data_IF_799177691503
#
_entry.id   IF_799177691503
#
_cell.length_a   1.000
_cell.length_b   1.000
_cell.length_c   1.000
_cell.angle_alpha   90.00
_cell.angle_beta   90.00
_cell.angle_gamma   90.00
#
_symmetry.space_group_name_H-M   'P 1'
#
loop_
_entity.id
_entity.type
_entity.pdbx_description
1 polymer ?
#
# COMPACT_ATOMS: atom_id res chain seq x y z
N UNK A 1 -35.97 -12.47 -12.21
CA UNK A 1 -35.92 -11.89 -10.63
C UNK A 1 -34.02 -11.35 -10.46
N UNK A 2 -33.61 -10.31 -10.58
CA UNK A 2 -32.49 -9.30 -10.63
C UNK A 2 -32.50 -10.05 -9.10
N UNK A 3 -31.60 -10.57 -8.57
CA UNK A 3 -30.34 -10.93 -7.08
C UNK A 3 -30.43 -9.25 -6.67
N UNK A 4 -30.42 -8.60 -5.45
CA UNK A 4 -29.68 -7.56 -4.71
C UNK A 4 -28.60 -7.83 -4.64
N UNK A 5 -27.27 -7.33 -5.47
CA UNK A 5 -26.62 -7.24 -4.83
C UNK A 5 -25.74 -6.99 -3.58
N UNK A 6 -25.97 -7.73 -2.76
CA UNK A 6 -25.48 -7.19 -1.80
C UNK A 6 -24.52 -5.48 -1.74
N UNK A 7 -25.11 -4.72 -1.33
CA UNK A 7 -23.92 -3.66 -1.12
C UNK A 7 -22.80 -3.52 -0.45
N UNK A 8 -21.91 -3.49 -0.49
CA UNK A 8 -20.61 -2.99 0.23
C UNK A 8 -20.89 -2.01 0.96
N UNK A 9 -20.22 -2.67 1.94
CA UNK A 9 -20.38 -1.88 3.59
C UNK A 9 -19.45 -1.51 4.43
N UNK A 10 -18.37 -1.67 4.01
CA UNK A 10 -17.21 -1.90 4.61
C UNK A 10 -16.83 -0.31 4.49
N UNK A 11 -15.54 0.04 5.23
CA UNK A 11 -15.64 1.55 5.14
C UNK A 11 -16.22 2.72 5.16
N UNK A 12 -17.37 2.78 6.07
CA UNK A 12 -18.23 3.86 6.01
C UNK A 12 -17.63 4.93 6.28
N UNK A 13 -16.79 5.32 7.41
CA UNK A 13 -16.44 6.65 8.02
C UNK A 13 -15.20 6.88 7.27
N UNK A 14 -14.94 6.08 6.34
CA UNK A 14 -13.86 6.01 5.51
C UNK A 14 -14.40 7.14 4.02
N UNK A 15 -16.09 6.57 3.68
CA UNK A 15 -16.44 6.95 2.20
C UNK A 15 -17.30 7.81 2.80
N UNK A 16 -17.46 8.65 4.08
CA UNK A 16 -17.90 9.93 4.63
C UNK A 16 -17.12 10.93 4.12
N UNK A 17 -16.02 10.72 3.76
CA UNK A 17 -14.21 11.68 3.05
C UNK A 17 -14.42 11.67 1.80
N UNK A 18 -13.65 10.12 1.44
CA UNK A 18 -13.20 10.05 0.25
C UNK A 18 -14.23 8.99 -0.56
N UNK A 19 -14.38 9.24 -2.17
CA UNK A 19 -15.07 8.39 -2.70
C UNK A 19 -14.51 7.06 -3.21
N UNK A 20 -13.05 7.07 -2.91
CA UNK A 20 -12.33 6.02 -3.50
C UNK A 20 -10.72 5.55 -2.60
N UNK A 21 -10.68 4.32 -2.71
CA UNK A 21 -9.76 3.71 -1.42
C UNK A 21 -8.80 3.32 -2.53
N UNK A 22 -7.55 3.70 -2.94
CA UNK A 22 -6.48 3.25 -3.56
C UNK A 22 -5.69 2.58 -2.42
N UNK A 23 -5.43 0.77 -2.55
CA UNK A 23 -4.60 0.02 -1.91
C UNK A 23 -4.09 -0.54 -2.76
N UNK A 24 -2.24 -0.41 -2.74
CA UNK A 24 -1.54 -0.67 -3.56
C UNK A 24 -0.09 -1.27 -2.77
N UNK A 25 0.31 -1.85 -3.33
CA UNK A 25 2.00 -2.40 -3.08
C UNK A 25 2.99 -2.59 -4.25
N UNK A 26 4.43 -2.72 -4.12
CA UNK A 26 5.10 -2.63 -4.90
C UNK A 26 6.49 -3.58 -4.33
N UNK A 27 6.69 -4.47 -5.55
CA UNK A 27 7.86 -5.08 -5.39
C UNK A 27 8.88 -4.44 -6.31
N UNK A 28 10.06 -4.98 -5.88
CA UNK A 28 11.81 -4.05 -6.13
C UNK A 28 12.71 -4.68 -6.23
N UNK A 29 13.80 -4.07 -6.59
CA UNK A 29 15.22 -5.11 -6.99
C UNK A 29 15.69 -4.77 -5.53
N UNK A 30 15.48 -3.33 -4.82
CA UNK A 30 16.08 -3.50 -3.41
C UNK A 30 14.81 -2.96 -2.53
N UNK A 31 16.20 -2.13 -1.78
CA UNK A 31 15.22 -1.33 -0.73
C UNK A 31 15.91 0.28 -0.73
N UNK A 32 16.10 0.82 -1.78
CA UNK A 32 16.54 2.06 -1.73
C UNK A 32 15.88 2.57 -3.12
N UNK A 33 14.47 3.41 -2.66
CA UNK A 33 13.78 3.89 -3.40
C UNK A 33 14.07 5.24 -4.47
N UNK A 34 15.76 5.43 -4.64
CA UNK A 34 16.45 6.21 -5.49
C UNK A 34 17.47 5.54 -6.32
N UNK A 35 17.24 4.60 -5.95
CA UNK A 35 18.94 3.43 -7.05
C UNK A 35 17.99 2.22 -7.40
N UNK A 36 16.96 1.41 -6.64
CA UNK A 36 15.98 0.77 -7.11
C UNK A 36 15.32 0.90 -7.89
N UNK A 37 15.02 -0.32 -8.64
CA UNK A 37 13.73 -0.13 -9.18
C UNK A 37 12.49 -0.91 -9.30
N UNK A 38 11.18 -0.64 -9.33
CA UNK A 38 9.46 -1.04 -9.13
C UNK A 38 9.75 -2.25 -9.88
N UNK A 39 9.75 -3.65 -10.07
CA UNK A 39 9.70 -4.91 -10.74
C UNK A 39 8.24 -5.18 -10.95
N UNK A 40 7.38 -5.01 -10.05
CA UNK A 40 6.24 -5.29 -9.91
C UNK A 40 5.13 -4.18 -8.95
N UNK A 41 3.95 -3.86 -9.45
CA UNK A 41 3.28 -2.85 -9.45
C UNK A 41 1.41 -3.04 -9.39
N UNK A 42 1.22 -3.26 -8.10
CA UNK A 42 -0.06 -3.91 -7.91
C UNK A 42 -1.10 -2.84 -6.80
N UNK A 43 -2.50 -2.63 -7.17
CA UNK A 43 -3.07 -1.80 -6.63
C UNK A 43 -4.87 -2.64 -6.76
N UNK A 44 -5.75 -2.29 -6.29
CA UNK A 44 -6.87 -2.13 -5.96
C UNK A 44 -7.71 -0.78 -5.57
N UNK A 45 -8.96 -0.31 -6.54
CA UNK A 45 -9.35 0.54 -6.14
C UNK A 45 -10.73 0.08 -5.70
N UNK A 46 -11.08 0.75 -4.26
CA UNK A 46 -12.47 0.20 -3.65
C UNK A 46 -13.18 1.41 -3.52
N UNK A 47 -14.44 1.19 -4.45
CA UNK A 47 -15.62 2.40 -4.03
C UNK A 47 -16.58 2.08 -3.40
N UNK A 48 -17.19 3.34 -2.63
CA UNK A 48 -18.49 3.33 -1.95
C UNK A 48 -19.22 2.40 -2.11
N UNK A 49 -20.10 1.64 -1.53
CA UNK A 49 -21.08 1.07 -2.16
C UNK A 49 -20.69 -0.30 -3.49
N UNK A 50 -19.84 -0.44 -4.08
CA UNK A 50 -19.40 -1.02 -5.39
C UNK A 50 -18.36 -2.50 -4.63
N UNK A 51 -17.73 -1.72 -3.99
CA UNK A 51 -16.44 -2.57 -3.46
C UNK A 51 -15.51 -2.32 -4.35
N UNK A 52 -14.24 -3.63 -4.89
CA UNK A 52 -13.18 -3.55 -5.85
C UNK A 52 -13.83 -3.43 -7.29
N UNK A 53 -13.67 -1.85 -7.45
CA UNK A 53 -13.78 -1.41 -9.33
C UNK A 53 -12.39 -1.93 -9.87
N UNK A 54 -11.60 -1.84 -9.47
CA UNK A 54 -10.35 -1.95 -10.15
C UNK A 54 -9.20 -2.50 -9.70
N UNK A 55 -8.82 -3.69 -10.22
CA UNK A 55 -7.56 -4.49 -10.07
C UNK A 55 -6.71 -4.20 -10.84
N UNK A 56 -5.37 -4.13 -10.13
CA UNK A 56 -4.62 -4.14 -11.87
C UNK A 56 -3.19 -4.38 -11.06
N UNK A 57 -2.38 -5.33 -11.79
CA UNK A 57 -0.63 -5.82 -11.53
C UNK A 57 -0.36 -6.46 -12.63
N UNK A 58 0.98 -5.20 -12.58
CA UNK A 58 1.67 -5.67 -13.73
C UNK A 58 3.35 -5.65 -13.04
N UNK A 59 4.18 -6.65 -13.84
CA UNK A 59 5.27 -6.59 -13.99
C UNK A 59 5.93 -5.44 -14.69
N UNK A 60 7.16 -4.71 -14.42
CA UNK A 60 7.47 -3.56 -14.92
C UNK A 60 8.75 -3.89 -15.60
N UNK A 61 8.63 -3.38 -16.99
CA UNK A 61 10.50 -3.44 -17.67
C UNK A 61 11.47 -2.59 -16.62
N UNK A 62 12.67 -3.63 -16.67
CA UNK A 62 14.06 -3.12 -16.05
C UNK A 62 14.84 -2.02 -17.04
N UNK A 63 15.63 -1.29 -16.45
CA UNK A 63 16.28 -0.83 -16.92
C UNK A 63 17.17 -1.45 -17.40
N UNK A 64 17.83 -1.15 -18.91
CA UNK A 64 18.98 -2.18 -19.61
C UNK A 64 20.25 -2.66 -18.50
N UNK A 65 20.68 -3.65 -18.77
CA UNK A 65 22.08 -4.06 -17.78
C UNK A 65 21.30 -4.13 -16.02
N UNK A 66 20.18 -3.84 -16.04
CA UNK A 66 19.25 -4.16 -14.67
C UNK A 66 19.26 -5.65 -14.47
N UNK A 67 19.36 -6.20 -13.46
CA UNK A 67 19.42 -7.85 -13.14
C UNK A 67 18.62 -7.46 -11.46
N UNK A 68 17.42 -8.23 -11.39
CA UNK A 68 16.91 -8.92 -9.99
C UNK A 68 18.10 -9.60 -9.23
N UNK A 69 18.23 -8.82 -7.87
CA UNK A 69 19.06 -9.68 -7.04
C UNK A 69 18.59 -11.19 -6.92
N UNK A 70 19.42 -12.14 -6.39
CA UNK A 70 18.95 -13.37 -6.63
C UNK A 70 17.87 -14.11 -5.08
N UNK A 71 18.28 -13.38 -3.95
CA UNK A 71 17.50 -12.76 -2.65
C UNK A 71 16.35 -12.18 -3.05
N UNK A 72 16.04 -11.54 -4.05
CA UNK A 72 14.59 -10.84 -4.27
C UNK A 72 14.25 -11.77 -5.32
N UNK A 73 14.79 -12.55 -6.16
CA UNK A 73 14.18 -13.74 -6.78
C UNK A 73 13.38 -14.90 -5.96
N UNK A 74 14.18 -15.18 -4.94
CA UNK A 74 14.13 -15.86 -4.26
C UNK A 74 12.46 -15.42 -3.38
N UNK A 75 12.51 -14.16 -2.89
CA UNK A 75 11.41 -13.93 -2.21
C UNK A 75 10.38 -13.59 -2.99
N UNK A 76 10.39 -13.20 -4.29
CA UNK A 76 8.73 -12.80 -4.66
C UNK A 76 8.74 -13.94 -5.88
N UNK A 77 9.48 -14.35 -6.29
CA UNK A 77 9.27 -15.62 -7.86
C UNK A 77 9.58 -14.51 -9.08
N UNK A 78 10.06 -13.02 -8.86
CA UNK A 78 9.89 -12.73 -10.06
C UNK A 78 11.62 -12.30 -10.67
N UNK A 79 11.49 -12.82 -11.88
CA UNK A 79 12.98 -13.25 -12.68
C UNK A 79 13.26 -11.80 -12.80
N UNK A 80 14.14 -11.27 -13.53
CA UNK A 80 15.28 -10.68 -14.52
C UNK A 80 14.36 -10.63 -15.89
N UNK A 81 14.12 -12.19 -16.18
CA UNK A 81 13.50 -12.78 -17.42
C UNK A 81 12.37 -12.34 -17.79
N UNK A 82 11.35 -12.58 -16.51
CA UNK A 82 9.96 -12.23 -16.59
C UNK A 82 9.70 -10.84 -16.49
N UNK A 83 10.37 -9.87 -15.86
CA UNK A 83 10.40 -8.66 -16.51
C UNK A 83 10.45 -8.21 -17.38
N UNK A 84 11.32 -8.37 -18.20
CA UNK A 84 12.25 -8.70 -19.91
C UNK A 84 11.18 -8.30 -20.61
N UNK A 85 10.54 -9.83 -20.60
CA UNK A 85 9.52 -10.54 -21.19
C UNK A 85 8.12 -9.93 -21.46
N UNK A 86 7.68 -9.58 -20.16
CA UNK A 86 5.91 -10.08 -19.45
C UNK A 86 6.07 -8.21 -19.15
N UNK A 87 6.78 -7.69 -18.76
CA UNK A 87 6.94 -6.34 -18.23
C UNK A 87 6.44 -5.23 -19.04
N UNK A 88 5.69 -4.24 -18.69
CA UNK A 88 5.33 -3.11 -19.13
C UNK A 88 6.70 -2.02 -19.14
N UNK A 89 6.27 -1.51 -20.14
CA UNK A 89 7.71 -0.12 -20.11
C UNK A 89 7.32 0.80 -18.55
N UNK A 90 8.33 1.90 -18.25
CA UNK A 90 7.62 2.30 -17.35
C UNK A 90 6.69 3.42 -17.61
N UNK A 91 7.05 4.31 -19.37
CA UNK A 91 6.21 4.87 -19.88
C UNK A 91 4.41 4.83 -19.61
N UNK A 92 4.48 3.16 -19.67
CA UNK A 92 3.36 2.63 -19.56
C UNK A 92 2.37 2.59 -18.24
N UNK A 93 3.72 2.20 -17.22
CA UNK A 93 3.02 2.25 -16.15
C UNK A 93 2.70 3.78 -15.74
N UNK A 94 3.49 4.76 -15.94
CA UNK A 94 2.86 6.22 -15.96
C UNK A 94 1.58 6.17 -16.46
N UNK A 95 1.20 5.66 -17.67
CA UNK A 95 0.02 6.17 -18.01
C UNK A 95 -0.85 5.81 -17.07
N UNK A 96 -1.16 4.43 -16.63
CA UNK A 96 -1.74 3.76 -15.92
C UNK A 96 -2.09 4.59 -14.42
N UNK A 97 -0.79 5.02 -13.80
CA UNK A 97 -0.53 5.72 -12.37
C UNK A 97 -1.19 7.08 -12.62
N UNK A 98 -1.66 7.41 -14.12
CA UNK A 98 -2.13 8.60 -14.21
C UNK A 98 -3.36 9.11 -13.94
N UNK A 99 -4.07 7.38 -14.50
CA UNK A 99 -5.39 6.96 -14.69
C UNK A 99 -6.05 6.81 -13.31
N UNK A 100 -5.12 6.29 -12.26
CA UNK A 100 -5.09 5.51 -10.81
C UNK A 100 -5.55 6.62 -10.17
N UNK A 101 -4.23 7.61 -9.87
CA UNK A 101 -4.26 9.08 -8.92
C UNK A 101 -4.87 9.89 -9.73
N UNK A 102 -4.82 10.31 -10.69
CA UNK A 102 -4.77 11.69 -11.26
C UNK A 102 -6.66 12.07 -11.07
N UNK A 103 -7.66 10.67 -11.28
CA UNK A 103 -8.93 10.87 -10.84
C UNK A 103 -9.02 11.78 -9.73
N UNK A 104 -10.28 12.87 -10.29
CA UNK A 104 -10.33 13.93 -9.53
C UNK A 104 -11.26 13.82 -8.23
N UNK A 105 -12.07 12.98 -8.07
CA UNK A 105 -12.76 12.51 -7.12
C UNK A 105 -11.57 12.45 -5.58
N UNK A 106 -11.86 12.83 -4.81
CA UNK A 106 -11.22 12.56 -3.27
C UNK A 106 -11.06 11.14 -3.28
N UNK A 107 -9.87 11.08 -2.96
CA UNK A 107 -9.13 9.58 -2.75
C UNK A 107 -7.99 9.47 -1.64
N UNK A 108 -8.49 8.22 -0.98
CA UNK A 108 -7.63 8.09 -0.03
C UNK A 108 -6.48 6.87 -0.66
N UNK A 109 -4.83 7.23 -0.31
CA UNK A 109 -4.31 6.36 -0.58
C UNK A 109 -3.85 5.43 0.59
N UNK A 110 -3.08 4.02 0.61
CA UNK A 110 -3.40 2.86 1.21
C UNK A 110 -1.94 1.76 1.02
N UNK A 111 -1.05 1.42 2.08
CA UNK A 111 -0.53 1.07 1.89
C UNK A 111 -0.24 0.03 2.92
N UNK A 112 0.74 -1.56 2.94
CA UNK A 112 0.89 -2.09 4.28
C UNK A 112 2.42 -1.52 4.84
N UNK A 113 2.78 -1.23 5.81
CA UNK A 113 4.28 0.05 5.70
C UNK A 113 4.13 0.45 4.37
N UNK A 114 3.40 2.05 3.85
CA UNK A 114 2.89 2.45 3.46
C UNK A 114 4.69 3.57 2.92
N UNK A 115 5.15 3.75 4.07
CA UNK A 115 6.13 4.81 3.30
C UNK A 115 7.34 3.62 2.13
N UNK A 116 7.44 2.71 1.91
CA UNK A 116 8.12 2.08 1.30
C UNK A 116 7.45 2.15 -0.49
N UNK A 117 6.22 2.01 -0.43
CA UNK A 117 5.57 1.86 -1.37
C UNK A 117 5.62 3.16 -1.91
N UNK A 118 4.90 4.21 -0.74
CA UNK A 118 4.68 5.70 -1.35
C UNK A 118 6.25 6.54 -1.83
N UNK A 119 7.30 5.84 -1.39
CA UNK A 119 8.70 6.01 -1.03
C UNK A 119 9.16 5.90 -3.17
N UNK A 120 8.91 4.75 -3.03
CA UNK A 120 9.38 4.18 -4.58
C UNK A 120 8.38 4.55 -5.75
N UNK A 121 7.24 5.01 -5.27
CA UNK A 121 6.33 5.40 -6.10
C UNK A 121 6.41 6.76 -6.60
N UNK A 122 6.83 7.83 -5.26
CA UNK A 122 7.02 9.09 -5.50
C UNK A 122 8.44 9.12 -6.47
N UNK A 123 9.98 8.53 -6.47
CA UNK A 123 10.63 8.89 -6.99
C UNK A 123 10.51 8.11 -8.78
N UNK A 124 9.94 7.03 -9.05
CA UNK A 124 9.66 6.57 -10.44
C UNK A 124 8.66 8.00 -11.09
N UNK A 125 7.32 8.69 -10.32
CA UNK A 125 6.94 9.97 -10.93
C UNK A 125 7.45 10.83 -11.00
N UNK A 126 8.30 11.23 -9.63
CA UNK A 126 9.30 12.37 -9.96
C UNK A 126 10.40 12.71 -11.21
N UNK A 127 10.82 11.63 -11.68
CA UNK A 127 11.51 11.07 -12.76
C UNK A 127 11.03 12.18 -13.84
N UNK A 128 9.73 11.71 -14.12
CA UNK A 128 8.95 12.76 -15.24
C UNK A 128 7.90 13.63 -14.63
N UNK A 129 7.77 14.61 -13.94
CA UNK A 129 7.48 15.06 -12.80
C UNK A 129 5.90 15.15 -12.68
N UNK A 130 5.63 14.15 -12.54
CA UNK A 130 4.31 13.57 -12.37
C UNK A 130 4.05 13.40 -10.67
N UNK A 131 5.57 13.82 -9.70
CA UNK A 131 5.10 13.15 -8.47
C UNK A 131 3.71 14.21 -7.53
N UNK A 132 3.45 14.82 -8.53
CA UNK A 132 1.64 16.04 -7.65
C UNK A 132 1.03 14.81 -7.81
N UNK A 133 0.76 13.63 -8.31
CA UNK A 133 -0.27 12.63 -8.35
C UNK A 133 -0.63 11.80 -6.97
N UNK A 134 0.55 12.00 -6.12
CA UNK A 134 0.39 11.41 -4.57
C UNK A 134 0.54 12.50 -3.74
N UNK A 135 1.05 14.01 -4.50
CA UNK A 135 1.68 14.82 -2.98
C UNK A 135 -0.07 15.84 -2.82
N UNK A 136 -1.16 15.44 -3.59
CA UNK A 136 -2.87 15.87 -2.69
C UNK A 136 -3.37 15.12 -2.37
N UNK A 137 -2.69 13.93 -2.45
CA UNK A 137 -3.70 12.69 -1.72
C UNK A 137 -3.42 12.48 -0.10
N UNK A 138 -4.60 12.25 0.65
CA UNK A 138 -4.39 12.15 2.08
C UNK A 138 -3.85 10.04 2.41
N UNK A 139 -3.34 9.54 3.20
CA UNK A 139 -2.24 8.64 3.11
C UNK A 139 -2.70 8.08 4.49
N UNK A 140 -2.26 6.42 4.26
CA UNK A 140 -2.63 5.70 5.56
C UNK A 140 -1.56 4.74 5.48
N UNK A 141 -0.83 4.77 6.56
CA UNK A 141 -0.16 3.27 6.55
C UNK A 141 -1.29 2.37 7.50
N UNK A 142 -0.99 1.16 7.30
CA UNK A 142 -1.99 -0.01 7.86
C UNK A 142 -1.40 -0.41 9.02
N UNK A 143 0.46 -0.86 8.32
CA UNK A 143 1.48 -1.00 9.80
C UNK A 143 1.17 -0.22 10.60
N UNK A 144 1.08 1.36 10.56
CA UNK A 144 0.90 2.10 11.93
C UNK A 144 -0.15 1.73 12.58
N UNK A 145 -1.28 1.57 11.50
CA UNK A 145 -2.52 1.05 12.43
C UNK A 145 -2.33 -0.57 13.40
N UNK A 146 -1.95 -1.71 12.69
CA UNK A 146 -1.67 -2.26 13.30
C UNK A 146 -1.21 -3.03 14.76
N UNK A 147 0.15 -1.85 14.52
CA UNK A 147 1.07 -1.72 15.36
C UNK A 147 0.37 -1.03 17.28
N UNK A 148 -0.80 -0.70 17.15
CA UNK A 148 -1.22 0.32 18.01
C UNK A 148 -2.05 -0.93 18.46
N UNK A 149 -2.71 -1.63 17.65
CA UNK A 149 -4.07 -2.80 18.30
C UNK A 149 -3.00 -4.51 18.92
N UNK A 150 -2.23 -4.47 18.10
CA UNK A 150 -1.78 -5.85 18.42
C UNK A 150 0.16 -6.03 18.67
N UNK A 151 0.82 -6.73 19.38
CA UNK A 151 2.10 -7.12 19.88
C UNK A 151 2.53 -7.80 18.71
N UNK A 152 3.76 -7.04 18.99
CA UNK A 152 4.88 -7.94 18.14
C UNK A 152 4.64 -9.56 17.70
N UNK A 153 5.15 -10.22 16.40
CA UNK A 153 5.48 -9.39 15.38
C UNK A 153 4.20 -8.39 14.48
N UNK A 154 4.64 -7.91 13.42
CA UNK A 154 3.97 -6.77 13.03
C UNK A 154 3.99 -6.95 11.34
N UNK A 155 4.04 -7.64 10.67
CA UNK A 155 4.31 -8.31 9.04
C UNK A 155 2.37 -8.29 8.94
N UNK A 156 2.15 -8.31 7.47
CA UNK A 156 1.66 -8.79 7.01
C UNK A 156 0.40 -10.03 6.97
N UNK A 157 1.20 -10.92 6.96
CA UNK A 157 1.50 -12.69 7.00
C UNK A 157 0.76 -12.41 8.94
N UNK A 158 1.39 -11.87 9.82
CA UNK A 158 0.93 -11.73 10.88
C UNK A 158 -0.30 -11.24 11.13
N UNK A 159 -1.05 -10.05 11.06
CA UNK A 159 -2.28 -9.78 10.51
C UNK A 159 -3.29 -10.03 9.93
N UNK A 160 -2.62 -11.27 8.80
CA UNK A 160 -3.50 -12.16 8.40
C UNK A 160 -3.43 -13.59 9.23
N UNK A 161 -2.93 -13.93 9.64
CA UNK A 161 -3.22 -14.91 10.78
C UNK A 161 -3.94 -14.56 12.01
N UNK A 162 -3.77 -13.40 12.85
CA UNK A 162 -4.38 -12.69 13.99
C UNK A 162 -6.18 -12.55 13.46
N UNK A 163 -6.34 -11.64 12.75
CA UNK A 163 -7.76 -11.62 11.73
C UNK A 163 -8.08 -12.95 11.26
N UNK A 164 -7.85 -14.06 11.42
CA UNK A 164 -8.45 -15.39 10.59
C UNK A 164 -8.60 -15.66 9.12
N UNK A 165 -7.60 -15.02 8.61
CA UNK A 165 -7.76 -14.81 6.96
C UNK A 165 -6.88 -15.41 6.36
N UNK A 166 -6.37 -16.11 6.80
CA UNK A 166 -5.93 -17.39 6.06
C UNK A 166 -6.14 -18.02 5.35
N UNK A 167 -7.80 -18.94 5.35
CA UNK A 167 -8.55 -19.39 4.10
C UNK A 167 -9.16 -18.78 3.33
N UNK A 168 -9.17 -16.67 3.50
CA UNK A 168 -9.42 -15.73 2.66
C UNK A 168 -8.62 -15.65 1.39
N UNK A 169 -7.21 -15.37 1.89
CA UNK A 169 -6.76 -14.22 1.21
C UNK A 169 -5.02 -14.96 1.45
N UNK A 170 -3.90 -15.07 0.75
CA UNK A 170 -2.80 -15.18 0.81
C UNK A 170 -1.95 -14.20 0.49
N UNK A 171 -0.81 -14.20 1.47
CA UNK A 171 0.24 -13.13 0.96
C UNK A 171 1.67 -14.44 0.85
N UNK A 172 1.33 -13.88 -0.62
CA UNK A 172 3.04 -15.03 -1.80
C UNK A 172 3.97 -13.74 -1.69
N UNK A 173 3.99 -12.88 -1.65
CA UNK A 173 4.69 -11.55 -1.74
C UNK A 173 5.20 -11.41 -3.45
N UNK A 174 3.56 -11.58 -4.26
CA UNK A 174 2.74 -10.91 -5.18
C UNK A 174 2.41 -9.96 -4.55
N UNK A 175 2.48 -8.75 -5.40
CA UNK A 175 2.47 -7.24 -4.74
C UNK A 175 0.54 -7.11 -4.82
N UNK A 176 0.13 -8.08 -6.08
CA UNK A 176 -1.68 -8.69 -5.98
C UNK A 176 -2.18 -8.97 -4.89
N UNK A 177 -1.42 -10.79 -4.87
CA UNK A 177 -1.94 -10.91 -3.42
C UNK A 177 -1.46 -9.86 -1.86
N UNK A 178 -0.95 -9.39 -1.58
CA UNK A 178 -0.38 -8.68 -0.85
C UNK A 178 -1.12 -7.25 -0.84
N UNK A 179 -1.89 -6.83 -1.43
CA UNK A 179 -2.91 -5.52 -1.84
C UNK A 179 -4.64 -6.53 -1.40
N UNK A 180 -4.19 -7.63 -2.16
CA UNK A 180 -6.16 -8.06 -1.87
C UNK A 180 -5.80 -8.75 -0.22
N UNK A 181 -5.00 -9.19 0.40
CA UNK A 181 -4.64 -9.45 1.96
C UNK A 181 -5.02 -8.17 2.60
N UNK A 182 -4.39 -7.08 1.97
CA UNK A 182 -4.16 -5.54 3.03
C UNK A 182 -5.71 -5.10 3.11
N UNK A 183 -5.96 -5.08 1.68
CA UNK A 183 -7.96 -4.61 2.06
C UNK A 183 -9.17 -5.71 2.85
N UNK A 184 -8.35 -7.10 2.50
CA UNK A 184 -8.84 -7.82 3.71
C UNK A 184 -8.83 -7.31 5.30
N UNK A 185 -7.49 -7.50 5.52
CA UNK A 185 -6.58 -6.73 7.11
C UNK A 185 -7.62 -5.50 7.24
N UNK A 186 -7.64 -4.77 6.59
CA UNK A 186 -8.48 -3.16 6.91
C UNK A 186 -9.57 -3.30 6.98
N UNK A 187 -10.31 -4.48 5.98
CA UNK A 187 -11.97 -4.57 6.71
C UNK A 187 -11.95 -5.20 8.17
N UNK A 188 -11.05 -6.15 8.43
CA UNK A 188 -10.93 -6.25 9.85
C UNK A 188 -10.84 -5.74 10.93
N UNK A 189 -9.53 -4.72 10.28
CA UNK A 189 -9.24 -3.43 11.39
C UNK A 189 -10.64 -2.16 11.72
N UNK A 190 -10.93 -1.74 10.28
CA UNK A 190 -12.20 -1.36 10.87
C UNK A 190 -13.47 -1.73 11.65
N UNK A 191 -13.53 -3.52 11.94
CA UNK A 191 -14.65 -3.72 12.63
C UNK A 191 -13.94 -3.59 13.88
N UNK A 192 -12.65 -4.17 13.99
CA UNK A 192 -12.38 -4.02 15.24
C UNK A 192 -12.46 -2.76 16.15
N UNK A 193 -12.30 -1.55 15.48
CA UNK A 193 -12.32 0.06 15.98
C UNK A 193 -12.63 0.61 14.67
N UNK A 194 -13.54 1.42 14.38
CA UNK A 194 -13.98 2.36 13.64
C UNK A 194 -13.02 3.89 14.14
N UNK A 195 -11.67 3.68 13.85
CA UNK A 195 -11.04 4.81 13.84
C UNK A 195 -9.66 5.20 12.80
N UNK A 196 -10.08 4.76 11.93
CA UNK A 196 -8.66 4.82 10.63
C UNK A 196 -8.85 6.42 10.27
N UNK A 197 -9.90 7.20 10.50
CA UNK A 197 -10.16 8.69 9.85
C UNK A 197 -9.06 9.40 10.79
N UNK A 198 -8.68 9.08 12.26
CA UNK A 198 -7.37 9.10 12.84
C UNK A 198 -5.91 8.98 13.01
N UNK A 199 -5.45 7.90 11.80
CA UNK A 199 -4.46 7.78 10.76
C UNK A 199 -4.13 8.55 9.78
N UNK A 200 -4.91 9.19 9.28
CA UNK A 200 -4.96 10.12 8.18
C UNK A 200 -3.71 10.86 8.35
N UNK A 201 -2.40 10.62 7.19
CA UNK A 201 -1.36 11.01 7.52
C UNK A 201 -0.16 11.12 8.51
N UNK A 202 -0.67 10.25 9.19
CA UNK A 202 0.00 10.34 10.73
C UNK A 202 0.88 9.04 10.49
N UNK A 203 2.22 8.27 10.49
CA UNK A 203 2.76 7.22 10.29
C UNK A 203 3.62 7.14 11.86
N UNK A 204 3.70 5.80 11.93
CA UNK A 204 4.81 5.45 13.00
C UNK A 204 5.94 4.98 13.09
N UNK A 205 6.87 5.48 13.82
CA UNK A 205 8.44 4.71 13.18
C UNK A 205 9.01 3.97 14.54
N UNK A 206 9.60 3.11 14.34
CA UNK A 206 10.84 2.57 15.90
C UNK A 206 11.62 3.87 16.00
N UNK A 207 11.40 4.03 17.10
CA UNK A 207 12.33 4.92 17.66
C UNK A 207 13.75 4.45 17.77
N UNK A 208 14.23 3.63 17.72
CA UNK A 208 15.33 3.00 17.90
C UNK A 208 15.93 4.27 16.24
N UNK A 209 15.39 4.00 15.51
CA UNK A 209 15.94 4.27 13.83
C UNK A 209 15.80 5.31 13.26
N UNK A 210 14.70 6.21 14.08
CA UNK A 210 14.33 7.66 13.67
C UNK A 210 13.59 6.98 12.28
N UNK A 211 12.99 8.77 12.14
CA UNK A 211 11.82 8.81 10.86
C UNK A 211 12.30 8.10 9.73
N UNK A 212 11.70 7.79 8.82
CA UNK A 212 12.05 7.02 7.62
C UNK A 212 12.78 8.13 6.70
N UNK A 213 13.67 7.65 6.07
CA UNK A 213 14.65 8.66 4.90
C UNK A 213 14.06 7.86 3.78
N UNK A 214 13.89 8.64 2.47
CA UNK A 214 13.40 9.72 2.67
C UNK A 214 12.06 9.68 3.73
N UNK A 215 11.31 11.25 4.13
CA UNK A 215 10.69 10.88 4.64
C UNK A 215 9.44 12.28 3.59
N UNK A 216 8.38 11.79 3.70
CA UNK A 216 7.05 12.14 2.63
C UNK A 216 6.39 13.76 3.59
N UNK A 217 6.68 14.68 2.68
CA UNK A 217 6.37 16.12 3.65
C UNK A 217 5.01 16.28 4.22
N UNK A 218 4.31 15.56 3.41
CA UNK A 218 2.62 15.53 3.67
C UNK A 218 2.08 14.70 4.91
N UNK A 219 3.27 14.12 5.34
CA UNK A 219 3.15 13.07 6.61
C UNK A 219 3.68 13.19 7.95
N UNK A 220 3.07 13.27 8.98
CA UNK A 220 3.62 13.17 10.30
C UNK A 220 3.92 12.05 10.64
N UNK A 221 5.26 12.30 11.18
CA UNK A 221 5.99 11.04 11.67
C UNK A 221 6.13 11.00 13.22
N UNK A 222 5.31 10.22 13.80
CA UNK A 222 5.62 10.00 15.42
C UNK A 222 6.47 8.33 15.61
N UNK A 223 7.38 8.95 16.77
CA UNK A 223 7.65 7.58 17.61
C UNK A 223 6.82 6.51 18.02
N UNK A 224 6.88 5.39 17.27
CA UNK A 224 5.90 4.69 18.15
C UNK A 224 6.40 3.08 18.35
N UNK A 225 6.71 2.69 19.43
CA UNK A 225 7.29 1.29 20.46
C UNK A 225 6.24 0.50 20.08
N UNK A 226 7.06 -0.68 20.15
CA UNK A 226 6.12 -2.49 20.52
C UNK A 226 5.15 -2.02 21.34
N UNK A 227 3.71 -2.71 21.45
CA UNK A 227 2.78 -2.52 22.65
C UNK A 227 2.82 -0.70 22.82
N UNK A 228 2.41 0.03 22.27
CA UNK A 228 1.98 1.52 22.99
C UNK A 228 0.68 1.09 23.15
N UNK A 229 0.83 1.76 25.18
CA UNK A 229 -0.59 1.92 25.97
C UNK A 229 -1.60 2.45 25.68
N UNK A 230 -1.28 3.60 24.41
CA UNK A 230 -2.26 4.20 23.78
C UNK A 230 -1.99 3.96 22.03
N UNK A 231 -3.35 4.46 21.33
CA UNK A 231 -3.24 5.09 19.71
C UNK A 231 -2.13 5.92 19.59
N UNK A 232 -1.83 6.21 18.41
CA UNK A 232 -0.60 6.83 18.15
C UNK A 232 -0.94 8.49 18.21
N UNK A 233 -2.19 8.24 17.70
CA UNK A 233 -2.99 9.70 17.24
C UNK A 233 -3.06 10.60 18.50
N UNK A 234 -2.96 9.94 19.72
CA UNK A 234 -3.60 10.28 20.94
C UNK A 234 -2.38 10.49 22.10
N UNK A 235 -1.03 10.40 21.10
CA UNK A 235 0.60 10.61 21.82
C UNK A 235 0.33 12.16 21.35
N UNK A 236 1.35 12.97 22.26
CA UNK A 236 1.91 14.50 21.61
C UNK A 236 2.60 14.26 20.75
#
# INVERSE_FOLDING_TARGET
>A
MFGKKNEYTAFRSLFEKYDRLIVFDTETTGLDCRNDQIIEFACVVVEKKRGIVLEFDQLVQLAPGTRIPPKIEELTGITTEACMEKGISKTRLRAYLMQIFGDPRPALVLAYNANFDLCFTYFFLHADNMDYLLWNKDKIDLLTVYKDRHSYPHKLKNAIEIYHLQDKVVNSHRAVDDVIATVAVMEEMEKERDDLLNYINLFGYNPKYGPPKPSIRSITYKPQQFDPPKPLYETP
#
